data_IF_837681787868
#
_entry.id   IF_837681787868
#
_cell.length_a   1.000
_cell.length_b   1.000
_cell.length_c   1.000
_cell.angle_alpha   90.00
_cell.angle_beta   90.00
_cell.angle_gamma   90.00
#
_symmetry.space_group_name_H-M   'P 1'
#
loop_
_entity.id
_entity.type
_entity.pdbx_description
1 polymer ?
#
# COMPACT_ATOMS: atom_id res chain seq x y z
N UNK A 1 41.88 -62.73 16.41
CA UNK A 1 40.92 -62.37 17.72
C UNK A 1 41.14 -60.57 17.68
N UNK A 2 40.07 -59.94 16.73
CA UNK A 2 39.83 -58.25 16.64
C UNK A 2 38.83 -57.77 16.59
N UNK A 3 38.35 -57.47 17.91
CA UNK A 3 37.46 -56.31 18.37
C UNK A 3 37.00 -55.34 17.00
N UNK A 4 35.97 -55.15 16.36
CA UNK A 4 35.42 -54.38 15.97
C UNK A 4 34.72 -53.02 16.56
N UNK A 5 35.11 -51.84 16.63
CA UNK A 5 34.68 -51.01 17.42
C UNK A 5 33.53 -50.39 16.20
N UNK A 6 32.44 -50.66 16.79
CA UNK A 6 31.25 -49.31 16.16
C UNK A 6 31.25 -48.28 16.38
N UNK A 7 31.80 -46.70 15.87
CA UNK A 7 31.17 -45.54 15.78
C UNK A 7 30.20 -45.39 15.11
N UNK A 8 29.22 -44.88 16.64
CA UNK A 8 28.09 -44.02 16.03
C UNK A 8 28.46 -42.90 15.71
N UNK A 9 27.94 -41.99 14.38
CA UNK A 9 27.76 -41.20 13.91
C UNK A 9 26.99 -40.64 14.20
N UNK A 10 26.69 -39.69 15.00
CA UNK A 10 25.32 -38.69 15.73
C UNK A 10 25.15 -37.84 14.26
N UNK A 11 24.20 -38.37 14.00
CA UNK A 11 23.86 -37.51 12.75
C UNK A 11 23.07 -35.77 13.37
N UNK A 12 23.56 -35.18 14.07
CA UNK A 12 22.86 -33.62 14.61
C UNK A 12 21.69 -33.44 13.24
N UNK A 13 20.16 -33.44 13.48
CA UNK A 13 19.45 -32.57 12.54
C UNK A 13 19.73 -31.63 13.00
N UNK A 14 19.99 -30.34 11.81
CA UNK A 14 19.72 -28.85 11.75
C UNK A 14 18.35 -29.27 11.49
N UNK A 15 17.48 -28.82 12.83
CA UNK A 15 16.18 -28.64 12.76
C UNK A 15 16.30 -26.90 11.69
N UNK A 16 16.34 -26.71 10.37
CA UNK A 16 15.65 -25.94 9.79
C UNK A 16 14.53 -24.97 10.93
N UNK A 17 15.15 -23.87 11.17
CA UNK A 17 14.03 -23.02 11.84
C UNK A 17 13.62 -22.37 10.74
N UNK A 18 12.06 -22.51 10.48
CA UNK A 18 11.18 -22.36 9.61
C UNK A 18 11.14 -21.25 8.66
N UNK A 19 11.27 -20.69 7.76
CA UNK A 19 11.31 -19.66 6.92
C UNK A 19 10.17 -18.35 8.20
N UNK A 20 10.00 -17.55 8.66
CA UNK A 20 8.70 -16.75 9.11
C UNK A 20 8.08 -16.90 8.39
N UNK A 21 6.94 -17.27 8.78
CA UNK A 21 5.68 -18.04 8.28
C UNK A 21 4.99 -16.44 7.73
N UNK A 22 5.51 -15.56 6.40
CA UNK A 22 4.61 -14.55 5.91
C UNK A 22 3.32 -14.79 5.32
N UNK A 23 2.78 -16.15 5.73
CA UNK A 23 1.60 -16.53 5.98
C UNK A 23 1.36 -17.23 7.20
N UNK A 24 1.96 -16.72 7.78
CA UNK A 24 1.67 -17.19 9.56
C UNK A 24 0.32 -17.33 10.09
N UNK A 25 0.42 -17.59 11.52
CA UNK A 25 -0.89 -17.60 12.06
C UNK A 25 -1.47 -16.11 13.26
N UNK A 26 -1.88 -16.10 13.81
CA UNK A 26 -2.68 -14.87 14.08
C UNK A 26 -1.75 -13.82 14.85
N UNK A 27 -0.73 -14.84 15.13
CA UNK A 27 0.58 -14.16 16.11
C UNK A 27 1.62 -13.72 15.15
N UNK A 28 1.58 -13.72 14.17
CA UNK A 28 2.40 -13.33 12.98
C UNK A 28 3.50 -12.16 13.45
N UNK A 29 4.66 -12.25 13.25
CA UNK A 29 5.76 -10.87 13.99
C UNK A 29 5.40 -10.81 15.23
N UNK A 30 4.23 -11.13 16.09
CA UNK A 30 4.18 -10.41 16.87
C UNK A 30 4.74 -11.02 18.61
N UNK A 31 5.05 -10.46 19.40
CA UNK A 31 5.66 -11.09 20.50
C UNK A 31 4.30 -10.63 22.12
N UNK A 32 3.86 -11.81 22.16
CA UNK A 32 3.18 -11.70 23.53
C UNK A 32 3.63 -11.04 24.65
N UNK A 33 3.53 -9.88 25.06
CA UNK A 33 3.28 -9.38 26.37
C UNK A 33 4.61 -8.24 25.79
N UNK A 34 5.29 -7.76 24.76
CA UNK A 34 5.96 -7.16 24.00
C UNK A 34 5.84 -5.44 23.27
N UNK A 35 4.51 -5.33 23.78
CA UNK A 35 3.78 -4.37 23.84
C UNK A 35 4.28 -2.64 24.03
N UNK A 36 5.07 -1.75 22.84
CA UNK A 36 5.44 -0.63 23.64
C UNK A 36 4.36 0.32 24.15
N UNK A 37 5.32 1.43 25.08
CA UNK A 37 3.84 2.13 25.38
C UNK A 37 3.77 3.12 23.98
N UNK A 38 2.40 3.55 23.94
CA UNK A 38 2.05 4.29 22.62
C UNK A 38 1.40 5.48 23.18
N UNK A 39 2.25 6.45 22.03
CA UNK A 39 1.40 7.88 22.36
C UNK A 39 0.60 7.78 21.46
N UNK A 40 -1.08 8.01 22.11
CA UNK A 40 -2.52 7.97 21.92
C UNK A 40 -3.08 6.67 21.79
N UNK A 41 -4.18 6.62 21.19
CA UNK A 41 -5.58 5.37 20.87
C UNK A 41 -4.97 4.79 19.78
N UNK A 42 -4.60 3.63 19.47
CA UNK A 42 -4.22 2.51 18.59
C UNK A 42 -4.84 1.16 19.09
N UNK A 43 -6.13 0.67 18.28
CA UNK A 43 -6.04 -0.31 18.31
C UNK A 43 -5.76 -1.40 16.67
N UNK A 44 -5.56 -3.14 17.59
CA UNK A 44 -5.02 -3.64 16.01
C UNK A 44 -5.92 -5.23 16.43
N UNK A 45 -6.39 -5.33 15.31
CA UNK A 45 -7.20 -6.58 14.97
C UNK A 45 -6.73 -7.84 13.91
N UNK A 46 -6.69 -8.74 14.29
CA UNK A 46 -5.64 -9.78 13.62
C UNK A 46 -7.00 -10.13 12.63
N UNK A 47 -5.92 -10.39 11.48
CA UNK A 47 -6.98 -10.22 9.87
C UNK A 47 -6.99 -12.12 10.06
N UNK A 48 -8.25 -13.03 9.70
CA UNK A 48 -8.29 -14.26 9.59
C UNK A 48 -7.74 -15.05 8.97
N UNK A 49 -7.12 -14.38 7.85
CA UNK A 49 -6.55 -14.91 6.96
C UNK A 49 -5.00 -14.05 6.25
N UNK A 50 -4.51 -14.07 7.23
CA UNK A 50 -3.41 -12.87 7.41
C UNK A 50 -1.80 -13.32 6.72
N UNK A 51 -2.02 -14.02 5.53
CA UNK A 51 -1.27 -14.52 4.12
C UNK A 51 -0.65 -13.08 3.80
N UNK A 52 0.33 -12.68 4.29
CA UNK A 52 0.58 -10.73 3.40
C UNK A 52 -0.32 -9.92 2.63
N UNK A 53 -1.52 -9.54 3.95
CA UNK A 53 -2.05 -9.10 3.56
C UNK A 53 -1.76 -7.39 3.21
N UNK A 54 -2.16 -6.74 2.62
CA UNK A 54 -1.40 -6.05 2.09
C UNK A 54 -2.68 -4.07 1.88
N UNK A 55 -3.17 -3.81 0.89
CA UNK A 55 -3.44 -2.63 0.53
C UNK A 55 -4.80 -2.76 1.52
N UNK A 56 -5.17 -1.51 2.58
CA UNK A 56 -6.66 -1.27 3.31
C UNK A 56 -7.43 -0.42 1.95
N UNK A 57 -8.52 -0.24 1.55
CA UNK A 57 -9.26 0.63 1.44
C UNK A 57 -10.72 0.70 1.91
N UNK A 58 -10.79 2.47 2.61
CA UNK A 58 -11.99 2.77 3.10
C UNK A 58 -13.34 2.55 2.09
N UNK A 59 -14.76 2.00 2.72
CA UNK A 59 -15.85 1.90 1.77
C UNK A 59 -16.98 2.87 2.33
N UNK A 60 -17.46 3.33 1.74
CA UNK A 60 -19.13 4.19 1.81
C UNK A 60 -19.60 4.08 3.22
N UNK A 61 -19.85 2.53 3.34
CA UNK A 61 -20.46 1.98 4.52
C UNK A 61 -19.82 1.93 5.89
N UNK A 62 -18.08 2.58 5.90
CA UNK A 62 -17.59 2.57 7.04
C UNK A 62 -16.61 1.64 7.51
N UNK A 63 -16.75 0.70 6.56
CA UNK A 63 -15.98 -1.00 6.66
C UNK A 63 -14.84 -0.91 6.09
N UNK A 64 -14.30 -1.51 6.24
CA UNK A 64 -12.39 -1.29 5.52
C UNK A 64 -12.17 -2.84 4.48
N UNK A 65 -11.50 -2.77 3.58
CA UNK A 65 -11.48 -3.65 2.91
C UNK A 65 -10.29 -3.97 2.78
N UNK A 66 -9.48 -5.44 2.42
CA UNK A 66 -8.42 -5.68 2.94
C UNK A 66 -8.03 -6.42 1.48
N UNK A 67 -6.21 -6.13 0.92
CA UNK A 67 -6.41 -6.98 0.19
C UNK A 67 -5.28 -8.18 0.70
N UNK A 68 -5.69 -9.33 0.31
CA UNK A 68 -4.84 -10.18 0.98
C UNK A 68 -3.86 -11.39 -0.22
N UNK A 69 -2.86 -10.70 -0.03
CA UNK A 69 -2.14 -10.99 -1.71
C UNK A 69 -2.36 -12.78 -1.16
N UNK A 70 -1.07 -13.27 -0.83
CA UNK A 70 -0.85 -14.61 -0.78
C UNK A 70 -2.04 -15.20 -0.02
N UNK A 71 -3.34 -15.02 0.30
CA UNK A 71 -4.13 -15.71 0.66
C UNK A 71 -5.25 -15.97 -0.10
N UNK A 72 -4.82 -15.22 -1.32
CA UNK A 72 -5.95 -14.69 -2.57
C UNK A 72 -7.60 -14.76 -1.87
N UNK A 73 -7.54 -13.50 -1.59
CA UNK A 73 -8.84 -12.91 -1.27
C UNK A 73 -8.77 -11.88 -1.00
N UNK A 74 -9.76 -10.96 -0.96
CA UNK A 74 -10.39 -9.81 -0.25
C UNK A 74 -11.00 -9.88 1.61
N UNK A 75 -10.57 -9.31 2.19
CA UNK A 75 -11.28 -9.51 3.44
C UNK A 75 -11.70 -8.15 4.16
N UNK A 76 -12.61 -8.33 4.24
CA UNK A 76 -13.68 -6.85 4.80
C UNK A 76 -13.72 -6.82 6.37
N UNK A 77 -13.61 -5.83 6.97
CA UNK A 77 -13.36 -5.19 8.29
C UNK A 77 -14.66 -4.58 8.92
N UNK A 78 -15.78 -5.05 9.41
CA UNK A 78 -16.43 -3.82 10.34
C UNK A 78 -16.41 -3.01 11.33
N UNK A 79 -15.66 -1.66 11.56
CA UNK A 79 -15.35 -0.98 12.45
C UNK A 79 -16.68 -1.58 14.07
N UNK A 80 -18.18 -1.11 13.33
CA UNK A 80 -19.01 -1.08 14.78
C UNK A 80 -19.41 -2.29 15.23
N UNK A 81 -18.92 -3.97 14.48
CA UNK A 81 -19.40 -5.10 14.80
C UNK A 81 -17.71 -5.89 15.42
N UNK A 82 -16.57 -5.05 14.75
CA UNK A 82 -15.15 -5.78 14.91
C UNK A 82 -15.33 -6.62 14.01
N UNK A 83 -15.90 -7.63 13.81
CA UNK A 83 -16.28 -8.69 12.59
C UNK A 83 -15.54 -9.02 11.30
N UNK A 84 -15.05 -9.76 10.84
CA UNK A 84 -14.22 -9.87 9.41
C UNK A 84 -15.15 -10.49 8.50
N UNK A 85 -14.95 -10.24 7.33
CA UNK A 85 -15.93 -11.28 6.26
C UNK A 85 -14.75 -11.73 5.10
N UNK A 86 -14.48 -12.36 4.44
CA UNK A 86 -14.29 -12.68 3.76
C UNK A 86 -14.32 -13.18 2.35
N UNK A 87 -14.06 -13.03 0.99
CA UNK A 87 -14.14 -13.56 -0.43
C UNK A 87 -13.06 -13.98 -1.01
N UNK A 88 -12.91 -15.26 -1.00
CA UNK A 88 -11.92 -16.34 -2.36
C UNK A 88 -12.12 -15.28 -3.76
N UNK A 89 -10.68 -15.46 -4.20
CA UNK A 89 -10.92 -14.77 -5.41
C UNK A 89 -10.28 -16.00 -6.46
N UNK A 90 -10.56 -15.34 -8.01
CA UNK A 90 -10.28 -16.24 -9.01
C UNK A 90 -8.42 -17.08 -8.73
N UNK A 91 -8.19 -17.93 -9.10
CA UNK A 91 -6.98 -18.82 -9.10
C UNK A 91 -5.62 -17.75 -9.82
N UNK A 92 -4.64 -17.44 -8.49
CA UNK A 92 -3.40 -16.63 -8.70
C UNK A 92 -3.71 -15.35 -9.24
N UNK A 93 -5.01 -14.62 -8.47
CA UNK A 93 -5.34 -13.31 -8.49
C UNK A 93 -4.38 -12.15 -7.97
N UNK A 94 -4.32 -13.18 -6.48
CA UNK A 94 -2.83 -12.31 -5.76
C UNK A 94 -3.09 -10.64 -5.47
N UNK A 95 -4.35 -10.29 -4.72
CA UNK A 95 -4.48 -9.04 -5.10
C UNK A 95 -3.44 -7.91 -4.40
N UNK A 96 -3.31 -6.85 -5.11
CA UNK A 96 -2.49 -5.87 -4.06
C UNK A 96 -2.82 -4.94 -3.97
N UNK A 97 -3.25 -3.37 -5.15
CA UNK A 97 -3.50 -2.48 -5.22
C UNK A 97 -5.70 -3.05 -5.03
N UNK A 98 -6.13 -1.81 -3.82
CA UNK A 98 -7.45 -1.49 -3.94
C UNK A 98 -7.77 -0.85 -3.38
N UNK A 99 -9.37 -0.66 -4.00
CA UNK A 99 -10.14 0.62 -3.74
C UNK A 99 -11.45 0.41 -3.71
N UNK A 100 -12.56 0.91 -3.04
CA UNK A 100 -14.07 0.90 -3.18
C UNK A 100 -14.55 2.03 -3.75
N UNK A 101 -15.39 2.07 -4.49
CA UNK A 101 -16.12 2.77 -5.16
C UNK A 101 -17.57 3.05 -4.33
N UNK A 102 -18.13 4.56 -4.65
CA UNK A 102 -19.42 5.46 -4.49
C UNK A 102 -20.50 3.62 -4.12
N UNK A 103 -20.62 3.41 -5.22
CA UNK A 103 -21.80 1.70 -4.83
C UNK A 103 -21.25 0.99 -4.48
N UNK A 104 -20.00 1.01 -2.88
CA UNK A 104 -19.69 -0.08 -2.64
C UNK A 104 -19.19 -1.32 -3.28
N UNK A 105 -18.89 -1.32 -4.28
CA UNK A 105 -18.26 -2.58 -5.68
C UNK A 105 -16.19 -2.24 -5.10
N UNK A 106 -15.49 -3.17 -4.31
CA UNK A 106 -14.22 -3.64 -4.59
C UNK A 106 -13.59 -3.79 -6.24
N UNK A 107 -13.00 -3.01 -6.03
CA UNK A 107 -12.00 -3.13 -7.39
C UNK A 107 -10.30 -3.41 -6.90
N UNK A 108 -10.07 -4.28 -7.77
CA UNK A 108 -8.21 -4.87 -7.17
C UNK A 108 -7.81 -5.44 -8.56
N UNK A 109 -6.40 -4.41 -8.18
CA UNK A 109 -5.41 -5.33 -9.15
C UNK A 109 -5.22 -6.82 -8.80
N UNK A 110 -5.02 -7.67 -9.69
CA UNK A 110 -4.68 -9.25 -9.58
C UNK A 110 -3.23 -8.89 -10.17
N UNK A 111 -2.37 -8.71 -9.17
CA UNK A 111 -0.96 -8.55 -9.45
C UNK A 111 -0.48 -10.39 -9.99
N UNK A 112 -1.27 -11.19 -9.53
CA UNK A 112 -0.45 -12.61 -9.65
C UNK A 112 -0.67 -12.94 -10.87
N UNK A 113 -2.17 -12.49 -11.75
CA UNK A 113 -2.80 -13.03 -13.11
C UNK A 113 -2.85 -11.77 -13.93
N UNK A 114 -2.62 -10.74 -13.76
CA UNK A 114 -2.30 -9.70 -14.46
C UNK A 114 -3.55 -8.77 -15.10
N UNK A 115 -4.81 -9.05 -14.25
CA UNK A 115 -5.99 -8.54 -14.25
C UNK A 115 -6.63 -7.41 -13.30
N UNK A 116 -7.30 -6.49 -13.65
CA UNK A 116 -8.52 -6.00 -12.90
C UNK A 116 -9.18 -6.39 -12.51
N UNK A 117 -9.67 -6.75 -11.01
CA UNK A 117 -10.90 -7.42 -10.47
C UNK A 117 -12.00 -6.58 -10.04
N UNK A 118 -12.94 -7.03 -10.27
CA UNK A 118 -14.25 -6.25 -9.36
C UNK A 118 -15.08 -7.31 -8.72
N UNK A 119 -14.90 -6.85 -7.70
CA UNK A 119 -15.73 -7.56 -6.43
C UNK A 119 -17.24 -6.84 -6.35
N UNK A 120 -18.41 -7.45 -6.29
CA UNK A 120 -19.63 -7.24 -5.81
C UNK A 120 -19.64 -8.12 -4.08
N UNK A 121 -19.26 -7.00 -3.19
CA UNK A 121 -19.41 -8.14 -2.12
C UNK A 121 -21.23 -8.66 -1.48
N UNK A 122 -22.39 -7.80 -2.11
CA UNK A 122 -23.65 -8.49 -1.48
C UNK A 122 -23.47 -10.09 -2.20
N UNK A 123 -23.09 -9.87 -3.77
CA UNK A 123 -23.34 -11.23 -4.49
C UNK A 123 -22.52 -12.39 -4.10
N UNK A 124 -21.08 -11.41 -3.82
CA UNK A 124 -19.95 -12.59 -4.29
C UNK A 124 -19.25 -12.67 -5.32
N UNK A 125 -19.76 -11.96 -6.28
CA UNK A 125 -19.30 -12.25 -7.57
C UNK A 125 -18.14 -11.48 -7.95
N UNK A 126 -17.44 -12.16 -8.49
CA UNK A 126 -15.99 -11.69 -9.25
C UNK A 126 -16.22 -11.48 -10.47
N UNK A 127 -15.14 -10.61 -11.29
CA UNK A 127 -15.48 -10.65 -12.55
C UNK A 127 -14.06 -9.96 -12.47
N UNK A 128 -13.14 -10.54 -13.55
CA UNK A 128 -11.89 -9.80 -14.01
C UNK A 128 -11.57 -9.13 -15.33
N UNK A 129 -10.93 -8.46 -15.59
CA UNK A 129 -10.58 -7.86 -16.84
C UNK A 129 -9.01 -7.96 -17.19
N UNK A 130 -8.54 -8.64 -17.94
CA UNK A 130 -7.49 -9.46 -18.16
C UNK A 130 -6.77 -7.61 -19.01
N UNK A 131 -5.52 -7.39 -18.20
CA UNK A 131 -4.79 -6.24 -19.15
C UNK A 131 -4.40 -6.86 -20.34
N UNK A 132 -4.52 -5.90 -21.49
CA UNK A 132 -3.93 -6.10 -22.49
C UNK A 132 -2.85 -6.58 -22.84
N UNK A 133 -1.39 -5.85 -22.66
CA UNK A 133 -0.11 -6.36 -22.20
C UNK A 133 0.25 -7.10 -21.46
N UNK A 134 -0.58 -7.44 -20.03
CA UNK A 134 -0.54 -8.82 -19.58
C UNK A 134 0.56 -7.52 -18.05
N UNK A 135 1.41 -8.47 -17.37
CA UNK A 135 1.88 -8.12 -16.14
C UNK A 135 1.72 -8.01 -15.04
N UNK A 136 1.77 -7.07 -13.68
CA UNK A 136 1.97 -7.37 -12.89
C UNK A 136 1.20 -5.63 -12.47
N UNK A 137 -0.25 -5.63 -12.31
CA UNK A 137 -0.94 -4.68 -12.25
C UNK A 137 -0.53 -4.56 -10.31
N UNK A 138 -0.43 -3.16 -10.10
CA UNK A 138 -0.15 -2.92 -9.17
C UNK A 138 -0.51 -1.39 -7.71
N UNK A 139 -0.43 -0.49 -8.41
CA UNK A 139 -1.31 0.42 -7.41
C UNK A 139 -2.43 0.99 -8.20
N UNK A 140 -3.78 0.84 -7.59
CA UNK A 140 -5.11 1.48 -8.45
C UNK A 140 -5.78 2.56 -7.71
N UNK A 141 -6.04 3.85 -8.79
CA UNK A 141 -6.51 5.03 -8.29
C UNK A 141 -7.81 4.62 -9.07
N UNK A 142 -9.19 5.89 -8.75
CA UNK A 142 -9.89 6.21 -9.49
C UNK A 142 -9.95 7.95 -9.81
N UNK A 143 -9.89 8.11 -11.48
CA UNK A 143 -10.36 9.49 -11.39
C UNK A 143 -11.74 10.20 -10.76
N UNK A 144 -12.06 11.46 -11.71
CA UNK A 144 -13.19 12.32 -11.56
C UNK A 144 -14.20 11.75 -12.41
N UNK A 145 -14.10 11.27 -13.32
CA UNK A 145 -15.06 10.56 -14.38
C UNK A 145 -15.22 9.29 -13.75
N UNK A 146 -14.70 8.44 -12.33
CA UNK A 146 -14.82 7.59 -12.72
C UNK A 146 -13.97 6.35 -13.12
N UNK A 147 -13.53 6.07 -14.22
CA UNK A 147 -12.56 5.46 -14.59
C UNK A 147 -11.02 4.87 -13.52
N UNK A 148 -10.69 3.54 -14.13
CA UNK A 148 -9.85 3.10 -13.26
C UNK A 148 -8.13 3.78 -13.49
N UNK A 149 -7.27 4.23 -13.09
CA UNK A 149 -5.93 4.19 -13.43
C UNK A 149 -4.78 2.90 -13.04
N UNK A 150 -4.08 2.53 -13.08
CA UNK A 150 -3.23 1.60 -12.19
C UNK A 150 -1.60 1.69 -13.48
N UNK A 151 -0.97 1.01 -12.31
CA UNK A 151 0.68 0.95 -12.62
C UNK A 151 0.69 -0.83 -12.74
N UNK A 152 1.49 -0.71 -13.95
CA UNK A 152 1.92 -1.97 -14.11
C UNK A 152 3.34 -2.30 -14.17
N UNK A 153 4.34 -2.39 -12.73
CA UNK A 153 5.53 -1.84 -12.51
C UNK A 153 6.44 -2.34 -13.47
N UNK A 154 6.44 -4.30 -13.69
CA UNK A 154 7.39 -4.89 -14.93
C UNK A 154 7.15 -4.55 -15.61
N UNK A 155 6.03 -4.08 -16.05
CA UNK A 155 5.42 -3.86 -17.56
C UNK A 155 6.23 -2.57 -18.22
N UNK A 156 6.65 -1.46 -17.17
CA UNK A 156 6.59 -0.09 -17.55
C UNK A 156 5.56 0.54 -17.96
N UNK A 157 4.76 0.67 -17.51
CA UNK A 157 3.11 1.34 -17.92
C UNK A 157 1.82 2.23 -17.14
N UNK A 158 1.38 2.88 -17.26
CA UNK A 158 0.44 2.97 -16.94
C UNK A 158 -0.85 2.95 -17.17
N UNK A 159 -1.74 2.51 -17.02
CA UNK A 159 -3.24 1.88 -17.89
C UNK A 159 -4.35 2.66 -17.06
N UNK A 160 -4.83 2.50 -18.07
CA UNK A 160 -6.41 3.40 -17.83
C UNK A 160 -7.35 2.49 -18.52
N UNK A 161 -8.40 2.06 -17.53
CA UNK A 161 -9.51 1.29 -17.93
C UNK A 161 -10.58 2.37 -17.75
N UNK A 162 -11.78 2.30 -18.82
CA UNK A 162 -12.91 3.04 -18.89
C UNK A 162 -14.10 2.19 -18.59
N UNK A 163 -14.72 1.95 -17.26
CA UNK A 163 -15.14 1.54 -16.33
C UNK A 163 -16.95 1.06 -17.01
N UNK A 164 -17.13 2.41 -18.04
CA UNK A 164 -18.42 2.21 -18.82
C UNK A 164 -18.37 1.32 -20.20
N UNK A 165 -17.29 1.15 -20.43
CA UNK A 165 -16.73 0.48 -22.06
C UNK A 165 -15.87 -0.57 -21.66
N UNK A 166 -15.04 -0.91 -20.79
CA UNK A 166 -14.20 -1.93 -20.67
C UNK A 166 -13.14 -1.72 -21.33
N UNK A 167 -13.04 -0.77 -21.57
CA UNK A 167 -12.00 -0.36 -23.04
C UNK A 167 -10.66 0.12 -21.91
N UNK A 168 -9.77 -0.52 -22.79
CA UNK A 168 -7.58 -0.28 -21.64
C UNK A 168 -7.51 0.78 -23.16
N UNK A 169 -6.88 1.88 -21.85
CA UNK A 169 -5.82 2.46 -22.63
C UNK A 169 -4.17 2.22 -21.86
N UNK A 170 -3.11 2.19 -22.60
CA UNK A 170 -1.73 2.15 -22.17
C UNK A 170 -0.87 2.73 -22.45
N UNK A 171 -0.22 3.48 -21.47
CA UNK A 171 0.99 4.35 -21.26
C UNK A 171 2.08 3.88 -21.22
N UNK A 172 2.84 3.68 -21.75
CA UNK A 172 4.56 3.27 -21.80
C UNK A 172 5.05 4.66 -20.97
N UNK A 173 5.63 4.09 -19.89
CA UNK A 173 6.85 4.94 -18.68
C UNK A 173 7.88 4.51 -19.15
N UNK A 174 8.75 5.05 -18.22
CA UNK A 174 9.79 4.22 -17.69
C UNK A 174 10.37 4.52 -16.25
N UNK A 175 11.08 3.75 -15.71
CA UNK A 175 11.45 3.96 -14.31
C UNK A 175 10.85 2.77 -13.10
N UNK A 176 10.07 2.04 -13.81
CA UNK A 176 8.80 1.08 -12.58
C UNK A 176 8.20 2.23 -12.08
N UNK A 177 6.83 2.39 -13.10
CA UNK A 177 5.87 2.97 -11.75
C UNK A 177 5.22 2.58 -11.05
N UNK A 178 5.10 3.20 -9.54
CA UNK A 178 5.05 3.02 -8.51
C UNK A 178 3.48 3.47 -7.66
N UNK A 179 3.92 4.13 -7.33
CA UNK A 179 2.64 4.92 -6.24
C UNK A 179 2.13 5.52 -7.40
N UNK A 180 0.38 5.87 -7.22
CA UNK A 180 -0.29 6.48 -8.08
C UNK A 180 -1.08 7.37 -7.32
N UNK A 181 -1.71 9.13 -7.78
CA UNK A 181 -2.53 9.42 -7.39
C UNK A 181 -3.43 10.38 -8.49
N UNK A 182 -4.10 11.36 -8.26
CA UNK A 182 -4.71 11.82 -9.37
C UNK A 182 -4.94 13.41 -8.76
N UNK A 183 -4.20 14.45 -9.39
CA UNK A 183 -4.37 15.72 -8.60
C UNK A 183 -5.76 16.67 -8.46
N UNK A 184 -5.85 17.87 -8.19
CA UNK A 184 -6.88 18.39 -8.24
C UNK A 184 -7.49 18.71 -9.46
N UNK A 185 -6.89 18.44 -10.44
CA UNK A 185 -7.26 19.29 -11.98
C UNK A 185 -7.35 17.96 -12.93
N UNK A 186 -7.40 16.38 -11.80
CA UNK A 186 -7.06 15.14 -12.69
C UNK A 186 -6.43 14.97 -13.52
N UNK A 187 -4.99 15.74 -13.23
CA UNK A 187 -3.92 14.66 -13.71
C UNK A 187 -3.52 13.54 -13.10
N UNK A 188 -2.88 12.44 -13.57
CA UNK A 188 -2.09 11.15 -13.21
C UNK A 188 -0.76 11.44 -13.23
N UNK A 189 -0.61 11.30 -11.46
CA UNK A 189 0.94 11.34 -11.10
C UNK A 189 1.48 9.90 -11.03
N UNK A 190 2.66 9.53 -11.25
CA UNK A 190 3.36 8.29 -10.78
C UNK A 190 4.35 8.25 -9.95
N UNK A 191 5.01 7.55 -8.83
CA UNK A 191 5.99 7.15 -8.67
C UNK A 191 7.13 6.52 -9.55
N UNK A 192 8.63 6.75 -9.88
CA UNK A 192 9.66 6.22 -10.89
C UNK A 192 10.36 5.92 -9.90
N UNK A 193 10.28 4.46 -9.49
CA UNK A 193 10.75 4.17 -8.43
C UNK A 193 12.35 3.94 -8.93
N UNK A 194 12.82 3.41 -10.04
CA UNK A 194 13.81 3.24 -10.43
C UNK A 194 14.43 4.54 -11.22
N UNK A 195 14.09 5.00 -11.54
CA UNK A 195 14.14 6.33 -12.36
C UNK A 195 14.22 7.97 -11.22
N UNK A 196 14.39 7.51 -10.07
CA UNK A 196 14.71 9.24 -9.78
C UNK A 196 13.80 10.05 -9.74
N UNK A 197 12.54 9.83 -10.23
CA UNK A 197 11.68 10.79 -10.53
C UNK A 197 10.34 10.83 -10.87
N UNK A 198 8.87 11.66 -10.82
CA UNK A 198 7.57 11.68 -11.13
C UNK A 198 7.11 11.56 -12.45
N UNK A 199 6.27 11.05 -12.94
CA UNK A 199 5.82 10.95 -14.06
C UNK A 199 4.36 11.29 -14.03
N UNK A 200 3.88 11.77 -14.93
CA UNK A 200 2.62 12.82 -14.93
C UNK A 200 1.80 12.64 -16.48
N UNK A 201 0.60 12.26 -16.42
CA UNK A 201 -0.19 11.94 -17.57
C UNK A 201 -1.66 12.80 -17.74
N UNK A 202 -1.62 13.49 -18.35
CA UNK A 202 -2.85 14.96 -18.42
C UNK A 202 -4.25 14.03 -19.51
N UNK A 203 -5.11 13.37 -18.77
CA UNK A 203 -6.18 12.36 -19.22
C UNK A 203 -7.06 13.05 -20.34
N UNK A 204 -7.11 14.67 -19.67
CA UNK A 204 -7.70 15.62 -21.08
C UNK A 204 -7.12 16.47 -22.59
N UNK A 205 -5.83 16.68 -22.43
CA UNK A 205 -5.19 17.17 -23.52
C UNK A 205 -4.23 15.80 -24.07
N UNK A 206 -4.47 15.00 -23.38
CA UNK A 206 -2.90 13.93 -23.87
C UNK A 206 -2.00 14.14 -23.48
N UNK A 207 -1.28 15.50 -22.94
CA UNK A 207 0.04 15.39 -22.52
C UNK A 207 0.14 15.11 -21.31
N UNK A 208 1.84 14.39 -21.50
CA UNK A 208 2.40 13.38 -20.44
C UNK A 208 3.92 13.91 -20.31
N UNK A 209 4.26 14.12 -19.37
CA UNK A 209 5.81 14.55 -18.85
C UNK A 209 6.52 13.69 -17.98
N UNK A 210 7.68 14.07 -17.61
CA UNK A 210 8.07 13.53 -16.39
C UNK A 210 8.76 15.01 -15.68
N UNK A 211 9.05 14.45 -14.09
CA UNK A 211 10.07 15.65 -13.58
C UNK A 211 11.27 14.66 -12.53
N UNK A 212 12.14 15.06 -12.66
CA UNK A 212 13.38 14.73 -11.40
C UNK A 212 13.20 15.09 -10.54
N UNK A 213 13.44 14.20 -9.36
CA UNK A 213 13.62 14.38 -7.90
C UNK A 213 14.69 14.39 -7.08
N UNK A 214 15.82 14.13 -7.66
CA UNK A 214 17.30 13.88 -7.52
C UNK A 214 17.29 12.47 -7.12
N UNK A 215 18.58 12.77 -7.75
CA UNK A 215 19.78 11.23 -7.53
C UNK A 215 19.28 10.72 -6.04
N UNK A 216 19.18 9.07 -6.02
CA UNK A 216 18.53 8.48 -4.92
C UNK A 216 17.64 8.71 -4.39
N UNK A 217 16.09 9.58 -4.60
CA UNK A 217 14.96 8.91 -4.50
C UNK A 217 14.21 8.94 -3.85
N UNK A 218 14.56 7.57 -4.99
CA UNK A 218 13.43 6.54 -5.25
C UNK A 218 12.19 6.98 -4.73
N UNK A 219 11.41 7.80 -5.51
CA UNK A 219 10.14 8.15 -4.70
C UNK A 219 8.92 6.81 -5.17
N UNK A 220 8.46 6.45 -4.05
CA UNK A 220 7.68 5.41 -3.67
C UNK A 220 5.95 5.46 -3.72
N UNK A 221 5.23 6.43 -2.79
CA UNK A 221 3.86 6.35 -2.58
C UNK A 221 3.86 8.09 -2.58
N UNK A 222 2.43 8.49 -3.21
CA UNK A 222 2.29 9.78 -3.37
C UNK A 222 0.75 9.81 -3.04
N UNK A 223 0.54 11.16 -2.93
CA UNK A 223 -0.85 11.50 -2.02
C UNK A 223 -1.18 12.86 -2.44
N UNK A 224 -2.75 12.90 -2.76
CA UNK A 224 -3.21 13.95 -3.13
C UNK A 224 -3.40 14.68 -1.64
N UNK A 225 -3.52 16.60 -0.94
CA UNK A 225 -3.43 17.09 -0.10
C UNK A 225 -4.80 18.25 -0.65
N UNK A 226 -5.68 18.25 0.93
CA UNK A 226 -6.98 18.77 0.38
C UNK A 226 -6.49 20.85 -0.64
N UNK A 227 -5.36 21.23 -0.06
CA UNK A 227 -4.67 22.49 -0.88
C UNK A 227 -4.39 22.10 -2.13
N UNK A 228 -4.23 21.00 -2.97
CA UNK A 228 -3.93 20.42 -3.87
C UNK A 228 -2.41 20.70 -4.45
N UNK A 229 -2.05 20.32 -3.10
CA UNK A 229 -0.37 19.80 -3.39
C UNK A 229 -0.40 17.94 -3.36
N UNK A 230 0.96 17.90 -3.81
CA UNK A 230 1.33 16.40 -3.63
C UNK A 230 2.13 16.06 -2.76
N UNK A 231 1.85 14.72 -1.61
CA UNK A 231 3.18 14.48 -0.91
C UNK A 231 3.44 12.94 -1.39
N UNK A 232 5.19 13.24 -1.28
CA UNK A 232 5.88 11.61 -1.80
C UNK A 232 6.60 11.35 -0.83
N UNK A 233 6.67 10.05 -0.76
CA UNK A 233 7.55 9.19 0.26
C UNK A 233 9.05 8.80 -0.89
N UNK A 234 10.27 9.93 -0.16
CA UNK A 234 11.09 9.48 -0.80
C UNK A 234 12.31 8.21 -0.24
N UNK A 235 11.70 6.86 -0.58
CA UNK A 235 12.18 5.76 -0.25
C UNK A 235 13.63 5.59 0.11
N UNK A 236 14.61 6.01 -1.29
CA UNK A 236 15.89 5.36 -1.25
C UNK A 236 16.60 6.69 -0.17
N UNK A 237 15.93 7.91 0.02
CA UNK A 237 17.03 8.96 0.73
C UNK A 237 16.32 9.63 2.53
N UNK A 238 15.24 9.08 2.57
CA UNK A 238 15.05 8.79 3.66
C UNK A 238 13.64 10.56 3.94
N UNK A 239 13.38 10.79 2.89
CA UNK A 239 12.89 12.00 2.75
C UNK A 239 11.26 12.00 2.68
N UNK A 240 10.72 13.04 3.55
CA UNK A 240 8.88 13.55 2.55
C UNK A 240 9.15 14.60 1.86
N UNK A 241 8.47 14.75 0.75
CA UNK A 241 8.45 15.61 -0.03
C UNK A 241 7.16 16.15 -0.59
N UNK A 242 7.25 17.44 -1.14
CA UNK A 242 6.11 18.06 -1.25
C UNK A 242 5.97 19.01 -2.73
N UNK A 243 5.23 18.46 -3.99
CA UNK A 243 5.39 18.99 -5.15
C UNK A 243 4.28 19.76 -5.47
N UNK A 244 3.93 20.92 -5.85
CA UNK A 244 3.11 21.23 -6.60
C UNK A 244 2.65 21.39 -7.66
N UNK A 245 1.70 20.67 -8.13
CA UNK A 245 1.56 19.89 -9.38
C UNK A 245 1.13 20.98 -10.75
N UNK A 246 1.46 22.03 -10.30
CA UNK A 246 0.52 22.96 -11.25
C UNK A 246 2.40 24.05 -11.46
N UNK A 247 3.38 24.12 -10.84
CA UNK A 247 4.28 24.29 -11.12
C UNK A 247 5.65 22.98 -11.82
N UNK A 248 5.14 21.52 -11.25
CA UNK A 248 5.58 20.55 -11.71
C UNK A 248 6.80 20.53 -11.35
N UNK A 249 7.05 21.23 -10.05
CA UNK A 249 8.09 21.36 -9.46
C UNK A 249 8.10 20.44 -7.64
N UNK A 250 9.13 20.28 -7.23
CA UNK A 250 9.42 19.85 -5.54
C UNK A 250 9.78 21.53 -5.35
N UNK A 251 8.86 21.45 -4.14
CA UNK A 251 8.68 23.06 -3.33
C UNK A 251 9.77 22.79 -1.91
N UNK A 252 9.42 21.41 -1.34
CA UNK A 252 9.59 21.13 -0.22
C UNK A 252 10.43 19.80 0.17
N UNK A 253 11.47 19.61 0.65
CA UNK A 253 11.70 18.46 1.13
C UNK A 253 12.62 18.13 3.01
N UNK A 254 11.74 17.14 3.42
CA UNK A 254 12.00 17.26 5.11
C UNK A 254 12.39 15.23 5.58
N UNK A 255 13.30 15.53 5.98
CA UNK A 255 13.95 13.63 6.48
C UNK A 255 12.93 13.74 7.46
N UNK A 256 12.77 12.19 7.82
CA UNK A 256 11.94 12.02 8.54
C UNK A 256 12.58 11.88 10.23
N UNK A 257 12.02 11.83 11.23
CA UNK A 257 12.87 11.46 12.43
C UNK A 257 13.11 10.05 12.64
N UNK A 258 14.47 10.17 13.22
CA UNK A 258 15.18 8.64 13.82
C UNK A 258 14.32 7.74 14.02
N UNK A 259 13.53 7.95 14.69
CA UNK A 259 12.46 7.18 14.58
C UNK A 259 11.27 6.81 13.98
N UNK A 260 11.01 7.83 12.78
CA UNK A 260 10.10 7.08 11.88
C UNK A 260 10.72 6.54 11.11
N UNK A 261 11.84 6.25 10.63
CA UNK A 261 13.03 5.34 10.25
C UNK A 261 13.29 5.79 8.96
N UNK A 262 14.34 5.09 8.33
CA UNK A 262 14.70 5.55 7.10
C UNK A 262 14.49 5.43 5.91
N UNK A 263 13.43 4.56 5.38
CA UNK A 263 12.59 3.88 4.36
C UNK A 263 11.85 4.42 4.57
N UNK A 264 11.01 5.64 4.12
CA UNK A 264 9.56 6.03 3.81
C UNK A 264 9.03 5.49 3.20
N UNK A 265 7.79 5.16 3.36
CA UNK A 265 6.53 3.81 2.54
C UNK A 265 5.45 4.23 2.36
N UNK A 266 4.22 4.57 3.10
CA UNK A 266 3.10 4.88 3.19
C UNK A 266 3.08 6.45 2.99
N UNK A 267 2.44 6.99 2.29
CA UNK A 267 2.09 8.72 2.57
C UNK A 267 0.48 8.81 2.66
N UNK A 268 -0.19 9.17 3.17
CA UNK A 268 -1.36 9.70 3.28
C UNK A 268 -1.43 11.21 3.71
N UNK A 269 -2.41 11.52 3.48
CA UNK A 269 -2.95 13.00 3.81
C UNK A 269 -4.35 13.55 4.51
N UNK A 270 -3.96 13.71 5.59
CA UNK A 270 -6.06 14.04 6.61
C UNK A 270 -6.56 15.16 5.68
N UNK A 271 -7.98 15.43 6.28
CA UNK A 271 -8.43 16.48 6.10
C UNK A 271 -7.87 18.27 6.42
N UNK A 272 -7.63 18.08 7.78
CA UNK A 272 -6.65 18.91 8.10
C UNK A 272 -5.17 19.31 7.26
N UNK A 273 -4.78 18.38 6.51
CA UNK A 273 -3.86 19.04 5.30
C UNK A 273 -2.42 18.14 6.42
N UNK A 274 -2.11 17.62 7.40
CA UNK A 274 -1.31 16.93 8.16
C UNK A 274 -1.21 15.74 7.02
N UNK A 275 0.31 15.32 6.98
CA UNK A 275 0.91 14.25 6.39
C UNK A 275 1.46 13.34 6.99
N UNK A 276 0.68 11.88 7.06
CA UNK A 276 0.96 10.66 7.85
C UNK A 276 1.77 9.95 6.99
N UNK A 277 3.33 9.31 7.30
CA UNK A 277 4.31 8.86 6.98
C UNK A 277 4.77 8.00 8.02
N UNK A 278 5.05 6.30 7.15
CA UNK A 278 5.65 5.57 7.99
C UNK A 278 7.08 4.98 7.54
N UNK A 279 7.71 5.04 7.99
CA UNK A 279 9.02 3.66 7.53
C UNK A 279 8.51 2.60 7.40
N UNK A 280 8.91 1.45 6.42
CA UNK A 280 8.65 0.22 6.47
C UNK A 280 9.31 -0.32 7.37
N UNK A 281 10.77 -0.11 8.14
CA UNK A 281 11.34 -0.86 9.19
C UNK A 281 11.12 -0.55 10.19
N UNK A 282 10.19 0.29 10.76
CA UNK A 282 9.73 0.60 11.79
C UNK A 282 8.51 0.67 12.45
N UNK A 283 8.05 0.33 13.47
CA UNK A 283 6.77 -0.08 14.32
C UNK A 283 6.53 1.51 14.36
N UNK A 284 6.09 2.82 13.89
CA UNK A 284 6.32 3.57 14.30
C UNK A 284 4.86 4.28 12.84
N UNK A 285 4.21 5.63 13.35
CA UNK A 285 3.90 6.61 12.16
C UNK A 285 3.96 7.82 12.52
N UNK A 286 4.62 8.59 11.75
CA UNK A 286 5.27 10.17 11.74
C UNK A 286 3.92 10.93 11.10
N UNK A 287 3.69 11.66 11.78
CA UNK A 287 2.40 12.79 11.22
C UNK A 287 3.44 14.31 10.86
N UNK A 288 3.64 14.60 10.01
CA UNK A 288 4.16 16.05 9.72
C UNK A 288 2.89 17.32 9.75
N UNK A 289 3.48 18.52 10.24
CA UNK A 289 2.83 19.32 10.26
C UNK A 289 2.88 20.21 8.71
N UNK A 290 2.57 20.78 7.60
CA UNK A 290 3.40 21.82 7.00
C UNK A 290 3.10 23.07 7.73
N UNK A 291 2.40 23.21 8.51
CA UNK A 291 2.36 24.65 9.34
C UNK A 291 2.92 25.22 9.75
N UNK A 292 4.16 24.15 11.06
CA UNK A 292 5.03 24.29 11.89
C UNK A 292 6.29 23.69 11.29
N UNK A 293 6.34 22.65 10.35
CA UNK A 293 7.42 22.31 9.45
C UNK A 293 7.90 20.72 10.74
N UNK A 294 7.04 20.37 11.72
CA UNK A 294 7.29 19.40 12.78
C UNK A 294 6.34 18.27 12.48
N UNK A 295 7.18 17.23 13.10
CA UNK A 295 6.87 15.86 12.77
C UNK A 295 6.53 15.42 14.47
N UNK A 296 4.97 14.35 14.82
CA UNK A 296 5.35 14.04 15.74
C UNK A 296 4.79 12.68 15.61
N UNK A 297 5.74 11.50 16.27
CA UNK A 297 5.99 10.35 16.08
C UNK A 297 4.71 9.38 16.97
N UNK A 298 3.96 8.61 16.25
CA UNK A 298 3.13 7.58 16.97
C UNK A 298 4.29 6.16 17.22
N UNK A 299 4.20 5.58 17.99
CA UNK A 299 4.75 4.17 18.60
C UNK A 299 3.53 2.75 18.55
N UNK A 300 3.35 2.08 17.43
CA UNK A 300 2.31 0.95 17.03
C UNK A 300 2.66 0.26 18.18
N UNK A 301 1.71 -0.63 18.67
CA UNK A 301 1.53 -1.79 19.79
C UNK A 301 2.32 -2.87 19.44
N UNK A 302 2.36 -2.95 18.22
CA UNK A 302 2.59 -4.48 17.65
C UNK A 302 4.41 -4.32 16.79
N UNK A 303 4.91 -5.10 16.82
CA UNK A 303 6.41 -5.45 16.14
C UNK A 303 6.32 -5.94 14.75
N UNK A 304 7.25 -5.19 14.30
CA UNK A 304 7.56 -5.91 12.98
C UNK A 304 5.96 -6.01 11.92
N UNK A 305 5.61 -4.52 11.81
CA UNK A 305 4.45 -4.48 11.19
C UNK A 305 4.81 -4.20 9.68
N UNK A 306 5.45 -3.24 9.08
CA UNK A 306 5.54 -3.35 8.04
C UNK A 306 5.00 -2.68 6.87
N UNK A 307 4.57 -1.43 7.09
CA UNK A 307 2.77 -0.95 6.57
C UNK A 307 3.82 -0.77 5.37
N UNK A 308 2.64 -0.64 4.47
CA UNK A 308 2.86 -0.46 3.06
C UNK A 308 1.96 0.63 2.26
N UNK A 309 0.69 0.45 2.73
CA UNK A 309 -0.37 1.56 2.25
C UNK A 309 -1.09 1.39 3.68
N UNK A 310 -1.63 3.10 3.90
CA UNK A 310 -2.59 3.25 4.73
C UNK A 310 -3.63 4.45 4.33
N UNK A 311 -4.66 4.59 5.05
CA UNK A 311 -5.42 5.46 4.37
C UNK A 311 -6.33 6.01 5.49
N UNK A 312 -6.71 7.53 5.65
CA UNK A 312 -7.46 7.89 6.42
C UNK A 312 -9.19 7.72 6.08
N UNK A 313 -10.08 7.37 6.87
CA UNK A 313 -11.56 7.35 6.44
C UNK A 313 -12.42 8.43 6.59
N UNK A 314 -13.67 8.51 6.26
CA UNK A 314 -14.09 9.13 6.57
C UNK A 314 -14.76 10.19 7.89
N UNK A 315 -14.04 10.00 9.04
CA UNK A 315 -14.21 10.13 10.46
C UNK A 315 -13.46 10.73 10.58
N UNK A 316 -11.76 10.51 9.66
CA UNK A 316 -10.79 10.98 9.96
C UNK A 316 -9.64 10.09 10.71
N UNK A 317 -10.00 8.87 10.91
CA UNK A 317 -9.17 7.84 11.65
C UNK A 317 -8.63 7.20 10.28
N UNK A 318 -6.94 7.34 10.83
CA UNK A 318 -5.81 6.44 10.15
C UNK A 318 -5.66 5.00 10.23
N UNK A 319 -5.85 4.19 9.21
CA UNK A 319 -6.03 2.65 9.14
C UNK A 319 -4.98 2.13 8.31
N UNK A 320 -3.91 1.47 9.07
CA UNK A 320 -3.21 0.82 7.81
C UNK A 320 -3.20 -1.11 8.21
N UNK A 321 -2.44 -1.70 6.99
CA UNK A 321 -2.39 -2.90 7.40
C UNK A 321 -1.26 -3.21 7.54
N UNK A 322 -0.57 -3.84 8.22
CA UNK A 322 0.43 -4.58 8.94
C UNK A 322 0.22 -5.68 7.71
N UNK A 323 1.45 -5.63 6.71
CA UNK A 323 1.81 -6.85 5.99
C UNK A 323 2.46 -8.16 6.79
N UNK A 324 3.18 -7.61 7.55
CA UNK A 324 4.13 -8.63 8.27
C UNK A 324 4.02 -9.31 8.99
N UNK A 325 2.90 -8.92 9.87
CA UNK A 325 2.39 -8.78 11.28
C UNK A 325 1.16 -9.45 11.03
N UNK A 326 0.39 -9.19 9.89
CA UNK A 326 -1.20 -9.66 9.68
C UNK A 326 -2.03 -9.00 10.53
N UNK A 327 -1.93 -7.76 11.05
CA UNK A 327 -2.97 -7.24 11.53
C UNK A 327 -3.40 -5.88 11.08
N UNK A 328 -4.15 -5.63 11.14
CA UNK A 328 -5.48 -4.27 10.35
C UNK A 328 -5.09 -3.07 11.83
N UNK A 329 -4.48 -2.39 11.60
CA UNK A 329 -4.81 -1.33 12.54
C UNK A 329 -5.14 -0.06 12.42
N UNK A 330 -5.90 0.49 13.37
CA UNK A 330 -6.42 2.46 13.60
C UNK A 330 -5.56 3.21 14.73
N UNK A 331 -5.27 4.23 13.88
CA UNK A 331 -4.87 5.26 15.02
C UNK A 331 -6.27 6.23 15.47
N UNK A 332 -6.51 7.04 16.50
CA UNK A 332 -7.24 7.92 16.59
C UNK A 332 -6.76 9.07 17.08
#
# INVERSE_FOLDING_TARGET
MTAMRWIRCLIGGLCWAGAPAWAGGSNYGITAGALPQVAGKVSEWPVPTPKFARDPAPAPDGSIYIAVMHGNRIARFDPRSQQFSEWPLPANAHPHGLLVDRQGIVWYTGNGNGTIGRLDPQTGRVTEYPTPSGGDPHTIVIDGQGDLWFTVQGGQRVVKLERSSGRFTEYETSGNPYGLAVDAQGVIWFCRLQGDGLGWIDPQSGQRGEIDTGRGSAPRRIAAAPNGDLWISFYGNGKLARLDPRARRIVGTWELPKEGGRDPYAVTVDAAGRVWVNGIDTDTVSIFDPASESFRVIRLPSQKVGIRKAIIDAQGRYWYMGSHNGRLGMVE
#
